data_IF_119073781033
#
_entry.id   IF_119073781033
#
_cell.length_a   1.000
_cell.length_b   1.000
_cell.length_c   1.000
_cell.angle_alpha   90.00
_cell.angle_beta   90.00
_cell.angle_gamma   90.00
#
_symmetry.space_group_name_H-M   'P 1'
#
loop_
_entity.id
_entity.type
_entity.pdbx_description
1 polymer ?
#
# COMPACT_ATOMS: atom_id res chain seq x y z
N UNK A 1 -21.41 -17.69 0.41
CA UNK A 1 -20.08 -17.44 0.61
C UNK A 1 -20.14 -16.58 1.46
N UNK A 2 -18.99 -16.57 2.74
CA UNK A 2 -18.92 -15.61 4.12
C UNK A 2 -17.71 -14.76 4.21
N UNK A 3 -17.55 -14.09 4.57
CA UNK A 3 -16.05 -13.42 4.85
C UNK A 3 -16.38 -13.19 6.41
N UNK A 4 -15.35 -12.80 7.23
CA UNK A 4 -14.88 -12.01 8.16
C UNK A 4 -15.54 -10.75 8.30
N UNK A 5 -15.14 -9.91 7.67
CA UNK A 5 -14.94 -8.46 7.75
C UNK A 5 -15.52 -7.42 6.08
N UNK A 6 -15.90 -7.20 6.55
CA UNK A 6 -16.29 -6.04 5.06
C UNK A 6 -14.89 -5.47 4.35
N UNK A 7 -13.80 -5.50 4.95
CA UNK A 7 -12.65 -5.19 4.20
C UNK A 7 -12.29 -6.20 3.67
N UNK A 8 -12.29 -7.79 3.97
CA UNK A 8 -11.88 -8.80 3.47
C UNK A 8 -12.37 -9.11 2.31
N UNK A 9 -14.16 -9.27 2.47
CA UNK A 9 -14.75 -8.84 0.66
C UNK A 9 -14.60 -7.67 -0.15
N UNK A 10 -14.25 -6.86 -0.03
CA UNK A 10 -13.43 -5.29 -0.91
C UNK A 10 -12.22 -5.84 -1.04
N UNK A 11 -11.19 -6.50 -0.49
CA UNK A 11 -10.16 -6.68 -0.66
C UNK A 11 -10.05 -7.92 -1.95
N UNK A 12 -11.02 -9.22 -1.56
CA UNK A 12 -11.42 -9.97 -2.37
C UNK A 12 -11.94 -9.77 -4.08
N UNK A 13 -12.83 -8.70 -3.57
CA UNK A 13 -13.79 -8.47 -4.87
C UNK A 13 -12.62 -7.63 -5.56
N UNK A 14 -11.82 -6.59 -5.50
CA UNK A 14 -10.53 -5.85 -5.52
C UNK A 14 -9.90 -6.93 -6.31
N UNK A 15 -9.42 -7.66 -5.81
CA UNK A 15 -8.40 -8.67 -6.49
C UNK A 15 -8.83 -9.64 -8.08
N UNK A 16 -10.17 -9.67 -7.39
CA UNK A 16 -10.86 -10.42 -8.13
C UNK A 16 -11.15 -9.08 -9.36
N UNK A 17 -11.43 -8.40 -9.32
CA UNK A 17 -11.69 -7.21 -10.66
C UNK A 17 -10.54 -6.67 -11.33
N UNK A 18 -9.05 -7.27 -10.37
CA UNK A 18 -8.01 -6.91 -11.20
C UNK A 18 -7.57 -7.97 -12.00
N UNK A 19 -7.87 -9.23 -11.52
CA UNK A 19 -7.67 -10.55 -12.45
C UNK A 19 -8.28 -10.29 -13.76
N UNK A 20 -9.90 -10.20 -13.51
CA UNK A 20 -10.12 -10.39 -15.04
C UNK A 20 -10.38 -9.40 -15.58
N UNK A 21 -10.09 -8.29 -15.61
CA UNK A 21 -9.81 -6.82 -15.91
C UNK A 21 -11.00 -6.18 -16.45
N UNK A 22 -11.82 -5.89 -15.18
CA UNK A 22 -13.02 -5.14 -15.29
C UNK A 22 -13.16 -3.95 -14.31
N UNK A 23 -13.99 -2.86 -14.66
CA UNK A 23 -14.19 -1.34 -14.22
C UNK A 23 -15.56 -2.17 -13.20
N UNK A 24 -15.25 -2.06 -11.71
CA UNK A 24 -16.34 -2.16 -10.75
C UNK A 24 -17.22 -1.48 -10.54
N UNK A 25 -18.33 -0.93 -10.60
CA UNK A 25 -19.33 0.19 -9.56
C UNK A 25 -19.58 -0.19 -8.49
N UNK A 26 -19.85 0.66 -7.40
CA UNK A 26 -20.39 0.34 -6.31
C UNK A 26 -21.68 0.90 -6.61
N UNK A 27 -22.81 0.50 -5.95
CA UNK A 27 -24.19 1.24 -6.04
C UNK A 27 -24.23 1.94 -4.22
N UNK A 28 -24.52 3.29 -4.08
CA UNK A 28 -24.36 3.78 -3.01
C UNK A 28 -25.19 3.13 -1.47
N UNK A 29 -25.29 2.11 -1.59
CA UNK A 29 -24.96 1.36 -0.22
C UNK A 29 -24.09 0.75 0.86
N UNK A 30 -22.89 1.44 0.05
CA UNK A 30 -21.46 0.62 0.34
C UNK A 30 -21.11 0.67 1.77
N UNK A 31 -22.41 0.75 2.88
CA UNK A 31 -21.42 0.84 4.43
C UNK A 31 -21.93 -0.70 4.91
N UNK A 32 -23.46 -1.22 4.30
CA UNK A 32 -24.66 -2.70 4.31
C UNK A 32 -23.60 -3.43 3.71
N UNK A 33 -23.05 -3.17 2.75
CA UNK A 33 -22.35 -4.42 1.35
C UNK A 33 -22.99 -4.11 0.18
N UNK A 34 -24.27 -3.62 -0.24
CA UNK A 34 -24.49 -2.71 -1.42
C UNK A 34 -24.56 -3.98 -2.67
N UNK A 35 -24.84 -3.58 -3.69
CA UNK A 35 -24.84 -4.13 -4.75
C UNK A 35 -23.62 -3.55 -5.79
N UNK A 36 -22.85 -4.78 -6.65
CA UNK A 36 -21.40 -4.21 -6.89
C UNK A 36 -21.82 -5.09 -8.25
N UNK A 37 -21.82 -4.09 -9.46
CA UNK A 37 -21.35 -4.02 -10.69
C UNK A 37 -20.87 -3.86 -11.84
N UNK A 38 -20.15 -4.59 -12.77
CA UNK A 38 -19.16 -4.52 -13.92
C UNK A 38 -20.10 -3.19 -14.85
N UNK A 39 -18.93 -2.00 -15.00
CA UNK A 39 -19.12 -0.88 -15.73
C UNK A 39 -19.46 -1.10 -17.11
N UNK A 40 -19.40 -2.41 -17.86
CA UNK A 40 -19.14 -3.24 -18.93
C UNK A 40 -20.66 -2.88 -19.64
N UNK A 41 -20.85 -1.76 -20.75
CA UNK A 41 -22.15 -1.90 -21.45
C UNK A 41 -22.98 -3.39 -21.40
N UNK A 42 -24.45 -3.35 -21.09
CA UNK A 42 -24.85 -4.45 -20.93
C UNK A 42 -24.22 -5.22 -20.35
N UNK A 43 -23.50 -5.62 -19.58
CA UNK A 43 -22.73 -6.69 -18.77
C UNK A 43 -23.68 -7.41 -17.87
N UNK A 44 -23.65 -8.39 -18.01
CA UNK A 44 -24.81 -9.17 -16.64
C UNK A 44 -23.96 -9.80 -15.09
N UNK A 45 -22.61 -9.46 -15.22
CA UNK A 45 -21.78 -9.71 -14.03
C UNK A 45 -22.27 -8.73 -12.96
N UNK A 46 -22.86 -9.04 -11.86
CA UNK A 46 -23.29 -8.43 -10.68
C UNK A 46 -22.98 -9.31 -9.29
N UNK A 47 -22.67 -8.87 -7.91
CA UNK A 47 -22.70 -9.21 -7.17
C UNK A 47 -23.46 -8.50 -5.92
N UNK A 48 -24.23 -9.33 -5.03
CA UNK A 48 -25.02 -8.59 -3.92
C UNK A 48 -24.43 -9.22 -2.68
N UNK A 49 -23.80 -8.63 -2.19
CA UNK A 49 -23.42 -8.92 -0.68
C UNK A 49 -23.93 -7.97 0.62
N UNK A 50 -24.25 -8.50 1.88
CA UNK A 50 -24.86 -7.51 3.30
C UNK A 50 -24.34 -8.23 4.01
N UNK A 51 -24.21 -7.27 5.40
CA UNK A 51 -23.83 -7.97 6.52
C UNK A 51 -24.81 -9.26 6.94
N UNK A 52 -24.32 -9.92 7.33
CA UNK A 52 -25.05 -11.31 7.75
C UNK A 52 -25.83 -11.11 9.05
N UNK A 53 -26.43 -12.26 9.50
CA UNK A 53 -27.76 -11.50 10.20
C UNK A 53 -26.61 -11.83 11.74
N UNK A 54 -25.28 -12.08 12.18
CA UNK A 54 -24.44 -11.81 12.91
C UNK A 54 -24.24 -10.63 13.42
N UNK A 55 -24.25 -9.38 12.81
CA UNK A 55 -23.49 -8.30 12.50
C UNK A 55 -22.31 -8.23 12.38
N UNK A 56 -21.60 -8.90 12.19
CA UNK A 56 -20.09 -8.81 12.33
C UNK A 56 -19.59 -9.76 10.70
N UNK A 57 -20.15 -10.36 10.18
CA UNK A 57 -19.91 -11.55 9.21
C UNK A 57 -20.17 -10.51 7.80
N UNK A 58 -19.99 -10.74 7.43
CA UNK A 58 -20.34 -10.19 5.26
C UNK A 58 -20.86 -11.33 4.34
N UNK A 59 -21.49 -11.32 4.25
CA UNK A 59 -22.11 -12.30 3.30
C UNK A 59 -22.69 -12.11 1.72
N UNK A 60 -21.96 -12.84 0.80
CA UNK A 60 -22.88 -12.57 -0.63
C UNK A 60 -24.12 -13.42 -0.48
N UNK A 61 -25.13 -12.87 -0.83
CA UNK A 61 -26.47 -13.28 -0.69
C UNK A 61 -26.58 -14.25 -2.65
N UNK A 62 -25.97 -13.08 -3.53
CA UNK A 62 -26.11 -13.00 -5.15
C UNK A 62 -25.29 -13.15 -5.89
N UNK A 63 -24.61 -13.99 -6.84
CA UNK A 63 -23.44 -13.51 -7.69
C UNK A 63 -23.59 -14.03 -9.01
N UNK A 64 -23.72 -13.34 -9.59
CA UNK A 64 -23.70 -13.84 -11.27
C UNK A 64 -22.62 -13.70 -12.11
N UNK A 65 -21.58 -14.89 -11.82
CA UNK A 65 -20.28 -14.89 -12.40
C UNK A 65 -20.43 -14.30 -14.16
N UNK A 66 -20.99 -14.58 -14.82
CA UNK A 66 -21.46 -14.42 -16.58
C UNK A 66 -20.86 -13.11 -16.49
N UNK A 67 -19.63 -12.11 -17.54
CA UNK A 67 -18.90 -11.07 -18.14
C UNK A 67 -19.60 -11.71 -19.39
N UNK A 68 -20.68 -10.90 -19.85
CA UNK A 68 -21.03 -10.07 -21.37
C UNK A 68 -20.28 -9.17 -21.85
N UNK A 69 -18.93 -8.35 -21.31
CA UNK A 69 -18.89 -7.28 -22.02
C UNK A 69 -16.77 -7.38 -22.40
N UNK A 70 -16.77 -7.18 -23.20
CA UNK A 70 -15.09 -7.04 -23.25
C UNK A 70 -14.47 -6.35 -21.96
N UNK A 71 -13.06 -7.23 -21.97
CA UNK A 71 -12.24 -6.82 -21.03
C UNK A 71 -11.65 -5.29 -21.35
N UNK A 72 -11.76 -4.45 -20.22
CA UNK A 72 -11.59 -3.07 -20.22
C UNK A 72 -10.06 -3.13 -20.00
N UNK A 73 -9.44 -1.77 -20.91
CA UNK A 73 -8.11 -1.72 -20.20
C UNK A 73 -7.58 -0.82 -19.25
N UNK A 74 -8.78 -0.43 -18.24
CA UNK A 74 -8.08 0.61 -17.51
C UNK A 74 -9.27 0.12 -16.13
N UNK A 75 -8.50 -0.29 -15.67
CA UNK A 75 -9.28 -0.79 -13.96
C UNK A 75 -8.71 0.55 -13.04
N UNK A 76 -9.79 1.21 -12.55
CA UNK A 76 -9.36 2.01 -11.34
C UNK A 76 -9.25 0.88 -10.08
N UNK A 77 -9.14 -0.33 -9.70
CA UNK A 77 -9.46 -0.93 -9.07
C UNK A 77 -7.66 -1.09 -8.56
N UNK A 78 -6.88 -1.06 -9.96
CA UNK A 78 -5.70 -1.11 -9.45
C UNK A 78 -4.51 -0.15 -9.48
N UNK A 79 -5.19 0.66 -8.18
CA UNK A 79 -4.31 1.56 -7.98
C UNK A 79 -3.08 1.77 -7.64
N UNK A 80 -2.07 3.10 -7.74
CA UNK A 80 -0.59 3.08 -7.58
C UNK A 80 0.01 2.98 -6.30
N UNK A 81 -0.83 2.48 -5.15
CA UNK A 81 -0.83 1.91 -3.72
C UNK A 81 -1.12 0.68 -3.57
N UNK A 82 -2.53 -0.20 -4.19
CA UNK A 82 -1.99 -1.18 -4.22
C UNK A 82 -1.31 -1.77 -5.32
N UNK A 83 -0.41 -1.50 -6.53
CA UNK A 83 0.50 -1.65 -6.99
C UNK A 83 2.13 -1.74 -6.08
N UNK A 84 2.28 -0.54 -5.28
CA UNK A 84 3.64 -0.35 -4.68
C UNK A 84 3.12 -1.80 -3.62
N UNK A 85 2.31 -2.24 -2.51
CA UNK A 85 1.88 -3.16 -1.96
C UNK A 85 2.74 -4.47 -2.17
N UNK A 86 2.07 -4.56 -3.52
CA UNK A 86 2.58 -6.01 -4.18
C UNK A 86 3.92 -5.60 -4.74
N UNK A 87 4.77 -4.57 -5.02
CA UNK A 87 6.07 -4.62 -5.66
C UNK A 87 7.16 -4.41 -4.70
N UNK A 88 6.96 -4.50 -3.71
CA UNK A 88 7.34 -3.87 -2.06
C UNK A 88 8.50 -5.01 -2.03
N UNK A 89 8.23 -6.45 -1.87
CA UNK A 89 8.93 -6.96 -1.97
C UNK A 89 9.90 -7.43 -3.20
N UNK A 90 9.57 -7.92 -4.07
CA UNK A 90 10.11 -7.58 -5.63
C UNK A 90 10.94 -6.45 -5.65
N UNK A 91 10.84 -4.79 -5.53
CA UNK A 91 11.96 -3.82 -5.39
C UNK A 91 12.76 -4.13 -3.77
N UNK A 92 12.98 -4.59 -2.92
CA UNK A 92 13.51 -5.94 -2.13
C UNK A 92 14.49 -5.74 -2.31
N UNK A 93 14.40 -6.86 -3.14
CA UNK A 93 15.29 -7.99 -4.01
C UNK A 93 15.99 -6.92 -5.15
N UNK A 94 15.47 -5.87 -5.95
CA UNK A 94 15.99 -5.30 -7.14
C UNK A 94 15.84 -3.87 -7.11
N UNK A 95 16.43 -3.27 -6.43
CA UNK A 95 15.87 -1.73 -6.40
C UNK A 95 16.08 -0.78 -7.75
N UNK A 96 17.05 -1.18 -8.29
CA UNK A 96 17.09 -0.47 -9.92
C UNK A 96 16.42 -0.83 -11.13
N UNK A 97 15.49 -1.70 -10.41
CA UNK A 97 14.64 -2.16 -11.87
C UNK A 97 13.73 -1.20 -12.22
N UNK A 98 13.99 -1.28 -13.47
CA UNK A 98 12.80 -0.26 -14.66
C UNK A 98 11.58 -0.73 -14.45
N UNK A 99 10.96 0.35 -14.90
CA UNK A 99 8.95 0.46 -14.62
C UNK A 99 8.56 -0.79 -16.14
N UNK A 100 9.88 -0.46 -17.25
CA UNK A 100 9.36 -1.53 -17.78
C UNK A 100 9.50 -3.26 -17.69
N UNK A 101 10.46 -3.34 -16.85
CA UNK A 101 10.54 -4.88 -16.10
C UNK A 101 9.78 -5.17 -15.08
N UNK A 102 8.77 -4.48 -14.64
CA UNK A 102 7.88 -4.46 -13.47
C UNK A 102 6.57 -5.12 -14.35
N UNK A 103 6.98 -4.97 -15.60
CA UNK A 103 5.47 -5.06 -16.58
C UNK A 103 5.36 -6.79 -16.59
N UNK A 104 6.73 -7.33 -16.68
CA UNK A 104 6.70 -8.80 -16.51
C UNK A 104 5.58 -9.59 -15.24
N UNK A 105 5.78 -8.67 -14.33
CA UNK A 105 4.80 -9.11 -13.24
C UNK A 105 2.98 -8.76 -13.18
N UNK A 106 2.30 -9.28 -14.31
CA UNK A 106 1.27 -8.70 -14.79
C UNK A 106 0.30 -9.94 -14.25
N UNK A 107 0.61 -10.46 -13.40
CA UNK A 107 -0.02 -11.36 -12.72
C UNK A 107 -0.37 -11.08 -11.25
N UNK A 108 0.67 -10.14 -10.73
CA UNK A 108 0.49 -9.35 -9.50
C UNK A 108 -0.31 -7.96 -9.71
N UNK A 109 -0.29 -7.07 -10.62
CA UNK A 109 -0.57 -5.84 -11.03
C UNK A 109 -1.59 -6.17 -12.47
N UNK A 110 -2.73 -5.77 -12.71
CA UNK A 110 -3.28 -5.69 -13.76
C UNK A 110 -3.23 -4.17 -14.81
N UNK A 111 -2.50 -3.53 -14.63
CA UNK A 111 -2.02 -2.37 -15.00
C UNK A 111 -1.22 -2.48 -16.51
N UNK A 112 -1.31 -1.22 -17.51
CA UNK A 112 -1.19 -1.56 -18.71
C UNK A 112 -0.13 -0.20 -19.19
N UNK A 113 -0.65 0.59 -18.18
CA UNK A 113 -0.07 1.71 -17.98
C UNK A 113 1.20 2.23 -17.31
N UNK A 114 2.62 2.59 -18.01
CA UNK A 114 3.94 2.54 -17.54
C UNK A 114 3.63 3.70 -16.50
N UNK A 115 2.84 4.69 -17.02
CA UNK A 115 2.75 5.94 -15.45
C UNK A 115 2.34 5.42 -14.03
N UNK A 116 1.57 4.57 -14.21
CA UNK A 116 1.06 3.70 -12.97
C UNK A 116 2.15 3.38 -11.87
N UNK A 117 3.30 2.39 -13.10
CA UNK A 117 4.43 1.68 -12.56
C UNK A 117 5.12 3.07 -11.63
N UNK A 118 5.84 4.01 -12.55
CA UNK A 118 6.24 5.11 -11.80
C UNK A 118 6.27 5.65 -10.74
N UNK A 119 4.73 5.60 -10.71
CA UNK A 119 3.85 6.11 -9.01
C UNK A 119 3.93 4.97 -8.04
N UNK A 120 3.80 3.50 -8.43
CA UNK A 120 4.24 2.55 -7.10
C UNK A 120 5.07 2.46 -6.90
N UNK A 121 6.37 2.55 -7.66
CA UNK A 121 7.79 2.26 -7.53
C UNK A 121 7.85 3.55 -6.99
N UNK A 122 8.03 5.05 -6.60
CA UNK A 122 8.14 5.81 -6.06
C UNK A 122 7.57 5.32 -4.14
N UNK A 123 6.43 5.39 -4.73
CA UNK A 123 5.67 4.53 -3.29
C UNK A 123 6.38 3.38 -2.39
N UNK A 124 6.65 2.96 -3.22
CA UNK A 124 7.14 1.40 -2.81
C UNK A 124 8.50 1.81 -2.10
N UNK A 125 8.98 2.50 -2.87
CA UNK A 125 10.52 3.08 -2.08
C UNK A 125 11.11 3.64 -1.17
N UNK A 126 9.54 4.70 -1.02
CA UNK A 126 9.20 5.49 -0.01
C UNK A 126 9.07 4.84 1.20
N UNK A 127 8.33 3.39 1.10
CA UNK A 127 8.20 2.34 2.16
C UNK A 127 9.29 1.45 2.42
N UNK A 128 10.32 1.61 1.85
CA UNK A 128 11.27 0.65 1.79
C UNK A 128 12.68 1.52 2.62
N UNK A 129 13.16 2.53 2.03
CA UNK A 129 13.79 3.65 2.33
C UNK A 129 13.88 4.20 3.68
N UNK A 130 12.21 3.93 3.83
CA UNK A 130 11.46 5.17 5.00
C UNK A 130 11.41 6.33 4.48
N UNK A 131 10.59 7.07 5.17
CA UNK A 131 10.98 8.66 4.91
C UNK A 131 12.27 9.43 5.73
N UNK A 132 12.93 9.69 5.14
CA UNK A 132 14.39 10.54 6.17
C UNK A 132 13.90 11.64 6.95
N UNK A 133 12.83 12.13 6.36
CA UNK A 133 12.51 13.25 7.80
C UNK A 133 11.68 12.53 9.06
N UNK A 134 10.80 11.42 8.90
CA UNK A 134 10.63 11.13 10.22
C UNK A 134 12.23 10.21 10.73
N UNK A 135 12.87 9.76 10.31
CA UNK A 135 14.12 9.61 11.05
C UNK A 135 15.07 10.32 11.32
N UNK A 136 15.38 11.73 10.39
CA UNK A 136 15.85 12.59 11.30
C UNK A 136 14.80 13.33 12.60
N UNK A 137 13.60 13.31 12.10
CA UNK A 137 12.99 13.31 13.42
C UNK A 137 12.81 12.71 14.81
N UNK A 138 13.35 11.51 14.47
CA UNK A 138 13.37 10.91 15.76
C UNK A 138 14.51 10.97 16.61
N UNK A 139 15.43 11.27 16.11
CA UNK A 139 17.39 11.93 16.70
C UNK A 139 17.16 13.25 17.71
N UNK A 140 16.23 14.32 17.19
CA UNK A 140 15.62 15.02 17.87
C UNK A 140 15.20 14.57 18.70
N UNK A 141 13.91 13.99 18.90
CA UNK A 141 13.35 13.04 20.41
C UNK A 141 14.03 12.53 21.00
N UNK A 142 14.93 11.98 20.47
CA UNK A 142 15.89 11.26 21.09
C UNK A 142 17.16 12.07 22.21
N UNK A 143 17.51 13.22 21.45
CA UNK A 143 18.26 13.77 22.39
C UNK A 143 17.20 14.59 23.35
N UNK A 144 15.83 14.82 23.03
CA UNK A 144 15.35 15.61 23.92
C UNK A 144 14.80 14.58 25.00
N UNK A 145 14.55 13.22 25.25
CA UNK A 145 14.86 12.45 25.98
C UNK A 145 15.68 11.84 27.04
N UNK A 146 17.01 11.94 26.51
CA UNK A 146 17.98 12.16 26.87
C UNK A 146 18.56 13.21 27.78
N UNK A 147 18.78 14.18 27.15
CA UNK A 147 18.20 15.44 28.45
C UNK A 147 17.69 15.53 29.18
N UNK A 148 16.45 14.94 29.51
CA UNK A 148 15.41 14.49 30.79
C UNK A 148 16.05 13.46 31.35
N UNK A 149 16.62 12.47 31.16
CA UNK A 149 17.09 11.19 31.76
C UNK A 149 18.07 11.45 32.45
N UNK A 150 19.11 12.22 32.11
CA UNK A 150 20.09 12.68 32.55
C UNK A 150 20.36 14.13 33.03
N UNK A 151 20.04 14.62 33.79
CA UNK A 151 20.07 16.31 33.98
C UNK A 151 21.78 16.95 34.55
N UNK A 152 22.06 17.22 33.88
CA UNK A 152 23.35 17.99 33.58
C UNK A 152 24.52 17.52 32.60
N UNK A 153 23.94 16.78 32.03
CA UNK A 153 24.68 16.44 30.63
C UNK A 153 24.34 16.94 29.44
N UNK A 154 25.31 17.72 28.57
CA UNK A 154 24.82 18.33 27.73
C UNK A 154 24.75 17.97 26.13
N UNK A 155 23.69 17.42 25.21
CA UNK A 155 23.89 16.52 24.12
C UNK A 155 23.60 17.46 22.84
N UNK A 156 24.51 17.39 21.85
CA UNK A 156 24.61 18.32 20.45
C UNK A 156 24.48 17.82 19.04
N UNK A 157 23.51 17.59 18.72
CA UNK A 157 23.41 16.86 17.24
C UNK A 157 24.41 17.51 16.60
N UNK A 158 25.40 16.81 15.62
CA UNK A 158 25.94 17.34 15.00
C UNK A 158 25.60 16.23 13.27
N UNK A 159 25.89 17.27 12.34
CA UNK A 159 25.78 16.79 11.02
C UNK A 159 27.16 16.79 10.47
N UNK A 160 27.39 15.32 9.80
CA UNK A 160 28.68 15.09 8.82
C UNK A 160 28.33 15.46 7.81
N UNK A 161 29.08 16.68 6.79
CA UNK A 161 28.74 17.24 5.73
C UNK A 161 29.64 16.17 4.24
N UNK A 162 30.63 14.98 5.31
CA UNK A 162 31.64 14.31 4.66
C UNK A 162 31.89 12.96 5.09
N UNK A 163 31.59 11.92 4.72
CA UNK A 163 31.75 10.45 4.93
C UNK A 163 32.96 10.05 5.52
N UNK A 164 34.07 10.94 6.45
CA UNK A 164 34.91 10.28 7.36
C UNK A 164 34.14 8.82 7.78
N UNK A 165 34.55 7.87 8.03
CA UNK A 165 34.58 6.73 8.72
C UNK A 165 34.85 6.82 10.00
N UNK A 166 33.69 7.64 10.55
CA UNK A 166 34.13 7.62 12.32
C UNK A 166 33.68 5.38 12.82
N UNK A 167 34.58 4.95 13.19
CA UNK A 167 34.74 3.94 14.04
C UNK A 167 33.40 3.74 15.00
N UNK A 168 32.67 2.48 14.87
CA UNK A 168 31.23 2.65 15.93
C UNK A 168 31.50 2.85 17.51
N UNK A 169 32.37 4.07 17.97
CA UNK A 169 32.32 4.44 19.36
C UNK A 169 31.21 5.45 19.50
N UNK A 170 30.81 4.98 20.54
CA UNK A 170 29.65 5.98 21.29
C UNK A 170 30.71 6.53 22.12
N UNK A 171 31.09 7.90 21.11
CA UNK A 171 31.69 8.90 22.30
C UNK A 171 31.27 9.93 22.75
N UNK A 172 30.93 9.52 24.19
CA UNK A 172 30.35 10.41 24.93
C UNK A 172 31.37 11.34 25.94
N UNK A 173 31.66 12.39 25.28
CA UNK A 173 32.27 13.56 25.49
C UNK A 173 31.46 14.30 26.80
N UNK A 174 31.57 13.74 28.03
CA UNK A 174 31.76 13.91 29.10
C UNK A 174 32.03 15.78 29.54
N UNK A 175 31.71 16.73 28.84
CA UNK A 175 32.34 17.69 28.90
C UNK A 175 32.52 18.52 30.57
N UNK A 176 33.66 18.37 31.46
CA UNK A 176 33.81 19.09 32.77
C UNK A 176 33.80 20.25 32.49
N UNK A 177 33.21 21.17 33.60
CA UNK A 177 33.63 22.65 33.86
C UNK A 177 34.56 22.80 35.22
#
# INVERSE_FOLDING_TARGET
MFFSSIDTFRLALRKYAIREDFKVIRDKNEKEGGVVHCDGERCKWWIHASVAPDGISFMIKTYIEKHTCVRVDKNKEATASWMAEKLVDVLRENPNMKCRGMRSYKSLVSIHHICSFYKAKKIAMLSIEGNHATSFGMLTKYVEMASRTNPGSIFKLQYAHEMEYIPPTLILKRAFC
#
